data_IF_948701359964
#
_entry.id   IF_948701359964
#
_cell.length_a   1.000
_cell.length_b   1.000
_cell.length_c   1.000
_cell.angle_alpha   90.00
_cell.angle_beta   90.00
_cell.angle_gamma   90.00
#
_symmetry.space_group_name_H-M   'P 1'
#
loop_
_entity.id
_entity.type
_entity.pdbx_description
1 polymer ?
#
# COMPACT_ATOMS: atom_id res chain seq x y z
N UNK A 1 -21.04 -10.82 -18.93
CA UNK A 1 -19.50 -10.88 -18.46
C UNK A 1 -19.05 -11.79 -17.32
N UNK A 2 -18.21 -13.17 -17.59
CA UNK A 2 -17.76 -13.58 -16.04
C UNK A 2 -16.53 -12.30 -16.22
N UNK A 3 -16.33 -12.58 -14.47
CA UNK A 3 -15.07 -12.14 -13.87
C UNK A 3 -14.07 -13.19 -13.42
N UNK A 4 -13.08 -12.64 -13.14
CA UNK A 4 -11.99 -13.74 -13.27
C UNK A 4 -10.62 -13.21 -12.46
N UNK A 5 -10.10 -13.95 -11.54
CA UNK A 5 -9.02 -13.54 -10.79
C UNK A 5 -8.07 -12.41 -11.92
N UNK A 6 -7.51 -11.32 -10.65
CA UNK A 6 -6.85 -10.36 -11.90
C UNK A 6 -7.87 -9.22 -12.24
N UNK A 7 -8.86 -9.66 -12.66
CA UNK A 7 -10.21 -8.60 -13.17
C UNK A 7 -10.01 -7.29 -12.21
N UNK A 8 -9.93 -6.01 -12.52
CA UNK A 8 -9.76 -5.20 -11.97
C UNK A 8 -11.02 -4.26 -12.15
N UNK A 9 -11.65 -3.67 -10.69
CA UNK A 9 -12.92 -3.30 -10.79
C UNK A 9 -12.88 -1.69 -9.50
N UNK A 10 -13.72 -0.77 -10.15
CA UNK A 10 -13.80 0.06 -9.26
C UNK A 10 -14.88 -0.96 -7.58
N UNK A 11 -14.58 -0.16 -6.72
CA UNK A 11 -15.15 -0.61 -5.37
C UNK A 11 -15.72 0.36 -4.69
N UNK A 12 -16.42 0.15 -3.70
CA UNK A 12 -16.70 1.35 -2.50
C UNK A 12 -16.66 0.62 -1.49
N UNK A 13 -15.91 1.21 -0.71
CA UNK A 13 -15.35 1.01 1.34
C UNK A 13 -16.64 1.15 2.16
N UNK A 14 -17.22 0.14 2.41
CA UNK A 14 -18.37 -0.14 3.15
C UNK A 14 -18.18 -0.04 4.52
N UNK A 15 -17.17 -0.61 4.93
CA UNK A 15 -16.88 -0.93 6.20
C UNK A 15 -15.26 -1.48 6.76
N UNK A 16 -15.14 -1.00 7.87
CA UNK A 16 -13.74 -1.56 8.11
C UNK A 16 -13.70 -2.27 9.33
N UNK A 17 -13.05 -3.19 9.28
CA UNK A 17 -12.30 -4.46 10.22
C UNK A 17 -11.34 -4.47 10.65
N UNK A 18 -10.70 -5.23 11.75
CA UNK A 18 -9.39 -5.30 12.18
C UNK A 18 -8.53 -6.36 10.92
N UNK A 19 -9.72 -7.06 10.47
CA UNK A 19 -8.99 -7.75 9.35
C UNK A 19 -8.92 -7.74 7.67
N UNK A 20 -9.60 -6.25 8.24
CA UNK A 20 -9.79 -5.55 6.40
C UNK A 20 -10.78 -4.65 6.01
N UNK A 21 -10.72 -4.04 4.62
CA UNK A 21 -12.15 -3.46 4.51
C UNK A 21 -13.23 -4.18 3.83
N UNK A 22 -14.23 -4.21 3.75
CA UNK A 22 -15.51 -4.72 2.99
C UNK A 22 -15.48 -3.33 2.01
N UNK A 23 -15.91 -4.20 0.99
CA UNK A 23 -16.19 -3.10 -0.08
C UNK A 23 -17.33 -3.37 -1.14
N UNK A 24 -18.32 -2.67 -1.41
CA UNK A 24 -19.66 -2.96 -2.26
C UNK A 24 -18.82 -3.03 -4.03
N UNK A 25 -19.04 -4.20 -4.45
CA UNK A 25 -18.40 -4.27 -6.17
C UNK A 25 -19.62 -3.80 -6.89
N UNK A 26 -20.63 -3.08 -6.28
CA UNK A 26 -22.04 -2.72 -7.14
C UNK A 26 -22.23 -4.09 -7.03
N UNK A 27 -24.03 -4.19 -7.69
CA UNK A 27 -24.79 -5.54 -7.83
C UNK A 27 -25.12 -5.98 -6.93
N UNK A 28 -25.09 -5.86 -5.83
CA UNK A 28 -25.04 -6.38 -4.38
C UNK A 28 -24.33 -7.15 -3.88
N UNK A 29 -22.86 -7.02 -4.75
CA UNK A 29 -21.72 -7.91 -4.40
C UNK A 29 -21.19 -7.20 -3.33
N UNK A 30 -20.53 -7.81 -2.23
CA UNK A 30 -19.85 -7.76 -1.55
C UNK A 30 -17.86 -8.20 -1.34
N UNK A 31 -17.08 -7.29 -1.56
CA UNK A 31 -15.44 -8.22 -1.32
C UNK A 31 -14.85 -7.91 -0.02
N UNK A 32 -13.90 -8.25 -0.14
CA UNK A 32 -13.23 -8.14 1.33
C UNK A 32 -11.89 -7.71 0.77
N UNK A 33 -11.66 -6.52 1.32
CA UNK A 33 -9.52 -6.32 1.11
C UNK A 33 -9.12 -6.58 2.26
N UNK A 34 -8.04 -7.49 2.31
CA UNK A 34 -7.37 -7.61 3.36
C UNK A 34 -6.81 -7.21 4.06
N UNK A 35 -6.46 -6.54 4.84
CA UNK A 35 -5.48 -5.99 5.20
C UNK A 35 -3.71 -5.52 4.79
N UNK A 36 -3.46 -7.17 4.46
CA UNK A 36 -2.22 -7.35 4.41
C UNK A 36 -2.26 -6.40 2.60
N UNK A 37 -3.29 -6.80 2.11
CA UNK A 37 -3.48 -6.52 0.32
C UNK A 37 -4.12 -5.27 0.01
N UNK A 38 -3.49 -3.99 0.82
CA UNK A 38 -4.35 -2.58 0.73
C UNK A 38 -3.29 -2.17 0.11
N UNK A 39 -2.00 -2.43 0.79
CA UNK A 39 -0.66 -1.20 0.05
C UNK A 39 0.57 -2.24 0.94
N UNK A 40 1.79 -1.60 0.17
CA UNK A 40 3.08 -2.45 0.16
C UNK A 40 3.72 -2.04 2.00
N UNK A 41 2.80 -0.89 2.36
CA UNK A 41 3.49 -0.24 3.76
C UNK A 41 3.45 -0.46 4.97
N UNK A 42 2.29 -1.72 4.60
CA UNK A 42 1.96 -2.29 5.34
C UNK A 42 1.21 -2.11 6.64
N UNK A 43 0.24 -1.55 6.15
CA UNK A 43 -0.35 -0.60 7.87
C UNK A 43 -1.08 -2.12 8.75
N UNK A 44 -1.34 -1.42 10.35
CA UNK A 44 -1.66 -2.53 11.30
C UNK A 44 -3.10 -2.70 11.20
N UNK A 45 -4.14 -1.63 10.24
CA UNK A 45 -5.20 -1.47 10.45
C UNK A 45 -5.54 -0.88 8.97
N UNK A 46 -6.45 -1.08 8.45
CA UNK A 46 -7.36 -1.11 7.13
C UNK A 46 -7.32 0.28 7.29
N UNK A 47 -8.17 0.79 8.28
CA UNK A 47 -8.52 2.63 8.60
C UNK A 47 -7.35 3.40 8.85
N UNK A 48 -6.32 3.13 9.20
CA UNK A 48 -5.08 3.72 8.77
C UNK A 48 -4.85 4.26 7.47
N UNK A 49 -5.56 3.76 6.37
CA UNK A 49 -5.50 3.96 4.56
C UNK A 49 -6.85 4.28 4.08
N UNK A 50 -8.06 3.80 4.70
CA UNK A 50 -8.71 3.60 3.93
C UNK A 50 -10.06 4.41 5.27
N UNK A 51 -11.38 5.16 4.43
CA UNK A 51 -12.46 5.36 4.83
C UNK A 51 -13.69 4.81 4.71
N UNK A 52 -14.72 4.35 5.57
CA UNK A 52 -16.04 3.85 5.14
C UNK A 52 -16.56 5.25 3.61
N UNK A 53 -16.93 4.77 2.81
CA UNK A 53 -17.62 5.63 1.40
C UNK A 53 -16.55 5.90 0.69
N UNK A 54 -15.35 5.60 0.89
CA UNK A 54 -14.25 6.12 -0.13
C UNK A 54 -14.52 4.93 -1.29
N UNK A 55 -13.81 5.93 -2.66
CA UNK A 55 -13.84 5.01 -4.11
C UNK A 55 -12.70 4.37 -4.03
N UNK A 56 -12.62 3.45 -3.98
CA UNK A 56 -11.50 2.15 -4.84
C UNK A 56 -11.35 1.98 -5.94
N UNK A 57 -10.26 0.95 -6.41
CA UNK A 57 -9.41 0.57 -7.52
C UNK A 57 -9.21 -0.97 -6.72
N UNK A 58 -9.76 -2.11 -7.13
CA UNK A 58 -8.85 -3.25 -7.11
C UNK A 58 -9.55 -4.22 -7.90
N UNK A 59 -8.60 -5.28 -7.76
CA UNK A 59 -8.34 -6.35 -8.77
C UNK A 59 -8.84 -7.51 -7.67
N UNK A 60 -9.60 -8.68 -8.42
CA UNK A 60 -10.12 -9.55 -7.88
C UNK A 60 -8.75 -10.54 -7.47
N UNK A 61 -8.94 -11.19 -5.97
CA UNK A 61 -7.81 -11.98 -6.06
C UNK A 61 -8.41 -13.25 -6.08
N UNK A 62 -9.49 -13.62 -5.45
CA UNK A 62 -9.89 -15.06 -5.48
C UNK A 62 -11.43 -15.11 -6.11
N UNK A 63 -12.16 -15.83 -6.44
CA UNK A 63 -13.71 -16.03 -6.46
C UNK A 63 -14.10 -17.17 -6.08
N UNK A 64 -14.77 -16.92 -5.07
CA UNK A 64 -16.00 -18.74 -4.53
C UNK A 64 -17.16 -18.74 -4.73
N UNK A 65 -17.43 -19.12 -6.29
CA UNK A 65 -18.82 -18.84 -6.56
C UNK A 65 -19.85 -19.90 -5.71
N UNK A 66 -19.58 -20.98 -5.03
CA UNK A 66 -20.23 -21.65 -4.20
C UNK A 66 -20.89 -20.96 -2.54
N UNK A 67 -19.31 -20.19 -2.23
CA UNK A 67 -19.56 -19.79 -1.13
C UNK A 67 -19.91 -18.26 -0.75
N UNK A 68 -20.47 -18.25 -2.27
CA UNK A 68 -20.60 -16.57 -3.13
C UNK A 68 -19.14 -15.02 -2.30
N UNK A 69 -18.15 -15.58 -2.49
CA UNK A 69 -16.85 -14.70 -1.64
C UNK A 69 -16.35 -14.29 -2.74
N UNK A 70 -15.93 -12.78 -2.74
CA UNK A 70 -14.96 -12.48 -3.76
C UNK A 70 -13.49 -11.62 -2.19
N UNK A 71 -12.63 -11.85 -2.52
CA UNK A 71 -11.43 -11.39 -1.97
C UNK A 71 -11.22 -10.78 -3.09
N UNK A 72 -10.41 -9.17 -2.88
CA UNK A 72 -10.15 -7.80 -3.54
C UNK A 72 -8.25 -8.03 -2.85
N UNK A 73 -7.32 -6.92 -3.86
CA UNK A 73 -6.40 -7.00 -3.59
C UNK A 73 -6.19 -5.75 -4.33
N UNK A 74 -5.17 -4.52 -3.60
CA UNK A 74 -5.10 -3.20 -4.20
C UNK A 74 -3.69 -3.04 -4.09
N UNK A 75 -2.64 -3.68 -3.79
CA UNK A 75 -1.47 -2.91 -3.56
C UNK A 75 -0.62 -3.60 -4.91
N UNK A 76 -0.94 -4.12 -5.72
CA UNK A 76 -0.47 -4.23 -7.21
C UNK A 76 -1.00 -3.21 -8.03
N UNK A 77 -2.04 -2.20 -7.93
CA UNK A 77 -2.48 -1.29 -8.67
C UNK A 77 -1.57 0.03 -7.86
N UNK A 78 -1.14 -0.40 -6.91
CA UNK A 78 -0.56 0.98 -6.05
C UNK A 78 0.95 1.27 -6.81
N UNK A 79 1.39 0.39 -7.97
CA UNK A 79 2.42 0.90 -8.49
C UNK A 79 4.32 -0.21 -7.59
N UNK A 80 4.83 -0.69 -8.61
CA UNK A 80 5.82 -1.09 -7.99
C UNK A 80 6.89 -0.31 -7.37
N UNK A 81 8.14 -1.20 -6.60
CA UNK A 81 8.87 -0.41 -5.85
C UNK A 81 9.46 1.07 -6.61
N UNK A 82 10.08 0.60 -7.95
CA UNK A 82 10.68 1.05 -8.99
C UNK A 82 10.02 2.45 -9.45
N UNK A 83 8.83 1.74 -9.75
CA UNK A 83 7.84 3.32 -9.93
C UNK A 83 7.28 4.48 -9.04
N UNK A 84 7.42 3.80 -7.73
CA UNK A 84 7.40 4.83 -6.57
C UNK A 84 8.90 5.52 -6.71
N UNK A 85 9.26 5.46 -6.03
CA UNK A 85 10.71 5.29 -6.12
C UNK A 85 11.20 5.98 -7.19
N UNK A 86 10.53 6.40 -8.05
CA UNK A 86 10.96 6.84 -9.02
C UNK A 86 10.43 8.82 -9.33
N UNK A 87 9.39 8.93 -8.33
CA UNK A 87 8.66 9.90 -7.96
C UNK A 87 10.07 11.12 -6.81
N UNK A 88 11.00 9.99 -6.43
CA UNK A 88 11.62 10.47 -5.48
C UNK A 88 13.15 10.80 -5.85
N UNK A 89 13.74 11.83 -5.10
CA UNK A 89 15.38 11.91 -5.38
C UNK A 89 16.03 12.08 -3.43
N UNK A 90 17.44 11.84 -3.82
CA UNK A 90 18.28 11.77 -3.11
C UNK A 90 17.76 13.04 -3.03
N UNK A 91 18.84 13.62 -1.04
CA UNK A 91 18.25 15.13 -1.31
C UNK A 91 16.93 15.93 -1.06
N UNK A 92 16.28 15.52 -0.74
CA UNK A 92 14.71 16.15 -0.91
C UNK A 92 14.54 15.80 0.53
N UNK A 93 13.43 16.82 0.94
CA UNK A 93 12.70 16.92 2.00
C UNK A 93 11.23 16.56 1.90
N UNK A 94 10.62 15.12 2.48
CA UNK A 94 9.20 15.00 2.18
C UNK A 94 8.67 14.44 3.70
N UNK A 95 7.75 14.05 3.36
CA UNK A 95 6.73 13.48 4.33
C UNK A 95 6.43 12.51 4.45
N UNK A 96 6.38 11.97 5.48
CA UNK A 96 5.73 9.75 5.61
C UNK A 96 5.49 9.57 6.95
N UNK A 97 4.48 8.29 7.02
CA UNK A 97 3.99 7.94 7.71
C UNK A 97 5.18 6.78 8.44
N UNK A 98 5.10 6.48 9.45
CA UNK A 98 5.94 5.56 10.52
C UNK A 98 4.78 4.59 10.65
N UNK A 99 5.28 3.51 10.11
CA UNK A 99 4.33 2.31 9.86
C UNK A 99 5.01 0.98 10.88
N UNK A 100 6.48 1.22 10.87
CA UNK A 100 6.94 -0.22 12.07
C UNK A 100 7.76 0.76 12.53
N UNK A 101 8.33 0.20 13.68
CA UNK A 101 9.31 0.40 14.52
C UNK A 101 10.21 -0.80 15.02
N UNK A 102 11.19 -0.98 14.85
CA UNK A 102 12.09 -1.83 15.27
C UNK A 102 13.16 -1.23 15.64
N UNK A 103 14.04 -2.46 16.61
CA UNK A 103 15.50 -1.85 17.80
C UNK A 103 16.55 -1.43 16.13
N UNK A 104 16.45 -1.41 15.14
CA UNK A 104 17.21 -1.10 14.37
C UNK A 104 16.92 0.15 13.55
N UNK A 105 15.80 0.87 13.70
CA UNK A 105 15.04 1.65 13.08
C UNK A 105 13.64 2.00 12.95
N UNK A 106 13.24 2.75 11.92
CA UNK A 106 11.45 2.71 11.92
C UNK A 106 11.25 2.92 10.13
N UNK A 107 10.19 1.73 9.51
CA UNK A 107 10.02 2.41 8.52
C UNK A 107 9.10 2.99 8.42
N UNK A 108 9.30 3.68 7.32
CA UNK A 108 8.31 5.45 7.12
C UNK A 108 8.26 5.15 5.53
N UNK A 109 6.70 4.93 5.46
CA UNK A 109 5.76 5.28 4.27
C UNK A 109 5.93 6.57 3.52
N UNK A 110 6.76 6.69 2.30
CA UNK A 110 6.54 7.87 1.66
C UNK A 110 5.24 8.05 0.58
N UNK A 111 4.77 6.62 -0.25
CA UNK A 111 3.83 6.56 -0.27
C UNK A 111 3.35 5.05 0.30
N UNK A 112 2.11 4.98 -0.59
CA UNK A 112 1.20 3.49 0.09
C UNK A 112 2.24 2.29 -0.51
N UNK A 113 2.86 2.47 -1.08
CA UNK A 113 3.68 0.82 -1.67
C UNK A 113 5.05 1.57 -1.25
N UNK A 114 5.28 2.31 -1.08
CA UNK A 114 7.17 2.91 -0.68
C UNK A 114 7.77 3.38 0.55
N UNK A 115 8.37 2.20 1.45
CA UNK A 115 8.61 2.70 2.80
C UNK A 115 10.64 2.46 2.54
N UNK A 116 10.79 3.85 3.29
CA UNK A 116 12.66 4.08 3.77
C UNK A 116 12.40 3.56 5.10
N UNK A 117 14.16 3.61 5.25
CA UNK A 117 14.25 3.01 6.80
C UNK A 117 15.06 4.28 7.57
N UNK A 118 14.30 4.35 8.65
CA UNK A 118 15.68 5.75 8.88
C UNK A 118 15.84 5.19 10.57
N UNK A 119 17.11 6.13 11.11
CA UNK A 119 17.82 5.54 12.34
C UNK A 119 16.56 6.09 13.69
N UNK A 120 16.01 5.18 14.27
CA UNK A 120 15.45 5.65 15.77
C UNK A 120 16.06 5.69 17.33
N UNK A 121 15.81 6.93 17.96
CA UNK A 121 16.00 7.05 19.02
C UNK A 121 14.96 6.02 19.93
N UNK A 122 14.26 5.99 19.40
CA UNK A 122 12.87 4.91 20.14
C UNK A 122 11.87 6.26 20.32
N UNK A 123 11.77 7.29 19.98
CA UNK A 123 10.44 8.29 20.24
C UNK A 123 9.53 8.31 19.15
N UNK A 124 9.78 7.52 17.92
CA UNK A 124 8.74 7.16 16.73
C UNK A 124 7.88 6.20 17.20
N UNK A 125 6.53 6.60 17.11
CA UNK A 125 5.52 5.40 16.90
C UNK A 125 4.62 5.26 15.58
N UNK A 126 4.09 3.78 15.29
CA UNK A 126 3.03 3.52 14.16
C UNK A 126 1.96 4.80 14.41
N UNK A 127 2.08 5.07 12.69
CA UNK A 127 1.17 5.94 12.14
C UNK A 127 1.75 7.50 12.71
N UNK A 128 2.07 7.65 13.13
CA UNK A 128 2.93 8.96 13.49
C UNK A 128 3.79 9.79 12.22
N UNK A 129 2.72 11.08 11.98
CA UNK A 129 3.56 11.69 10.74
C UNK A 129 4.65 12.91 11.06
N UNK A 130 5.67 12.49 9.83
CA UNK A 130 7.01 13.23 9.83
C UNK A 130 7.56 13.68 8.88
N UNK A 131 8.27 14.59 9.49
CA UNK A 131 9.53 15.06 7.97
C UNK A 131 10.46 14.10 8.08
N UNK A 132 10.73 14.27 7.05
CA UNK A 132 12.17 13.09 6.60
C UNK A 132 13.05 13.82 5.41
N UNK A 133 14.33 13.85 5.45
CA UNK A 133 15.06 13.98 4.34
C UNK A 133 16.05 12.53 3.69
N UNK A 134 15.45 12.17 2.58
CA UNK A 134 16.07 11.37 1.80
C UNK A 134 17.46 11.42 1.74
N UNK A 135 17.99 10.33 2.50
CA UNK A 135 19.78 10.52 2.33
C UNK A 135 20.43 9.46 0.97
N UNK A 136 19.55 8.06 0.73
CA UNK A 136 19.73 7.74 -0.29
C UNK A 136 18.64 6.87 -0.81
N UNK A 137 18.88 6.93 -2.80
CA UNK A 137 18.07 5.67 -2.58
C UNK A 137 18.81 4.44 -3.45
N UNK A 138 18.29 3.39 -3.38
CA UNK A 138 19.65 2.27 -3.56
C UNK A 138 18.36 1.11 -4.30
N UNK A 139 18.27 1.65 -5.57
CA UNK A 139 17.61 0.46 -6.45
C UNK A 139 17.95 -1.26 -6.54
N UNK A 140 19.80 -1.35 -6.13
CA UNK A 140 20.15 -2.46 -6.37
C UNK A 140 19.77 -3.60 -5.36
N UNK A 141 19.02 -2.71 -4.15
CA UNK A 141 19.00 -3.17 -2.94
C UNK A 141 17.17 -3.02 -2.57
N UNK A 142 16.47 -2.20 -3.35
CA UNK A 142 15.31 -1.73 -2.79
C UNK A 142 14.90 -1.23 -2.05
N UNK A 143 16.00 -0.20 -1.43
CA UNK A 143 16.39 0.05 -0.44
C UNK A 143 16.54 1.74 -0.29
N UNK A 144 15.65 2.57 0.56
CA UNK A 144 15.57 3.83 0.92
C UNK A 144 16.07 4.56 2.06
N UNK A 145 17.19 5.05 1.91
CA UNK A 145 17.82 5.46 3.58
C UNK A 145 17.31 7.41 3.83
N UNK A 146 16.72 7.10 4.82
CA UNK A 146 15.88 8.47 5.58
C UNK A 146 16.53 8.85 7.01
N UNK A 147 16.47 10.20 6.79
CA UNK A 147 16.97 11.22 8.44
C UNK A 147 15.28 11.75 8.55
N UNK A 148 14.86 11.16 10.25
CA UNK A 148 13.88 11.99 10.36
C UNK A 148 14.19 13.19 11.22
N UNK A 149 13.27 14.16 10.17
CA UNK A 149 13.70 16.08 11.05
C UNK A 149 13.78 16.03 11.47
N UNK A 150 12.08 16.24 11.83
CA UNK A 150 10.58 16.41 12.99
C UNK A 150 9.23 15.94 12.86
N UNK A 151 8.62 15.71 13.73
CA UNK A 151 7.27 15.04 13.58
C UNK A 151 6.30 16.24 13.21
N UNK A 152 5.24 15.76 12.52
CA UNK A 152 4.07 16.71 11.43
C UNK A 152 2.58 16.32 12.81
N UNK A 153 2.31 17.52 12.75
CA UNK A 153 1.05 17.13 13.62
C UNK A 153 -0.22 16.88 12.90
N UNK A 154 -0.89 17.63 11.53
CA UNK A 154 -1.71 16.62 10.87
C UNK A 154 -1.00 16.74 9.39
N UNK A 155 -1.33 15.23 8.82
CA UNK A 155 -1.10 14.96 7.69
C UNK A 155 -2.46 14.46 6.96
N UNK A 156 -3.13 15.03 5.69
CA UNK A 156 -4.09 14.57 5.21
C UNK A 156 -3.37 13.03 4.64
N UNK A 157 -4.63 11.90 4.29
CA UNK A 157 -3.84 10.78 4.71
C UNK A 157 -3.37 10.60 2.79
N UNK A 158 -2.13 9.32 2.71
CA UNK A 158 -1.48 9.74 1.70
C UNK A 158 -2.32 9.10 0.25
N UNK A 159 -2.30 9.95 -0.77
CA UNK A 159 -3.42 9.64 -1.58
C UNK A 159 -2.82 8.62 -2.48
N UNK A 160 -3.91 7.55 -3.13
CA UNK A 160 -3.70 6.53 -3.88
C UNK A 160 -3.73 7.05 -5.11
N UNK A 161 -2.46 6.73 -5.53
CA UNK A 161 -2.09 6.74 -7.02
C UNK A 161 -2.48 5.36 -7.73
N UNK A 162 -3.18 5.12 -8.41
CA UNK A 162 -3.55 4.17 -8.77
C UNK A 162 -2.45 4.52 -10.86
N UNK A 163 -1.77 2.73 -10.65
CA UNK A 163 -1.02 2.78 -12.11
C UNK A 163 -1.65 2.16 -13.06
N UNK A 164 -3.25 1.27 -13.03
CA UNK A 164 -4.18 0.91 -13.63
C UNK A 164 -5.48 1.24 -12.82
N UNK A 165 -6.29 0.88 -13.46
CA UNK A 165 -7.77 1.32 -12.95
C UNK A 165 -8.50 0.13 -13.75
N UNK A 166 -8.16 -0.06 -14.55
CA UNK A 166 -9.49 -1.07 -15.56
C UNK A 166 -7.95 -2.41 -16.45
N UNK A 167 -9.25 -3.21 -16.81
CA UNK A 167 -8.53 -3.80 -17.56
C UNK A 167 -8.63 -5.44 -16.24
N UNK A 168 -6.78 -6.09 -16.75
CA UNK A 168 -6.80 -7.67 -16.28
C UNK A 168 -5.18 -7.71 -15.78
N UNK A 169 -4.95 -8.19 -14.51
CA UNK A 169 -3.56 -8.61 -14.20
C UNK A 169 -3.22 -10.06 -14.37
N UNK A 170 -1.92 -10.93 -15.28
CA UNK A 170 -1.45 -11.71 -14.95
C UNK A 170 -0.77 -12.34 -13.96
N UNK A 171 0.15 -11.45 -13.53
CA UNK A 171 1.44 -11.40 -12.55
C UNK A 171 1.99 -9.99 -12.16
N UNK A 172 1.85 -9.58 -10.89
CA UNK A 172 2.64 -8.46 -10.19
C UNK A 172 3.97 -8.93 -9.88
N UNK A 173 4.87 -8.50 -10.12
CA UNK A 173 6.22 -8.46 -9.00
C UNK A 173 6.36 -6.70 -8.64
N UNK A 174 6.77 -6.86 -7.12
CA UNK A 174 7.00 -5.73 -6.30
C UNK A 174 8.71 -5.69 -6.47
N UNK A 175 9.38 -5.49 -7.21
CA UNK A 175 11.11 -5.09 -7.42
C UNK A 175 11.23 -5.72 -8.62
N UNK A 176 12.28 -6.00 -8.43
CA UNK A 176 12.93 -7.06 -9.62
C UNK A 176 12.73 -8.37 -9.47
N UNK A 177 12.83 -9.00 -10.65
CA UNK A 177 12.41 -10.43 -10.80
C UNK A 177 13.78 -11.50 -9.93
N UNK A 178 14.54 -10.94 -9.56
CA UNK A 178 15.94 -11.55 -8.64
C UNK A 178 16.09 -10.82 -7.23
N UNK A 179 15.08 -10.16 -6.68
CA UNK A 179 14.85 -9.41 -5.81
C UNK A 179 13.54 -8.98 -5.55
N UNK A 180 12.71 -9.62 -5.75
CA UNK A 180 11.11 -9.54 -5.99
C UNK A 180 10.90 -9.46 -4.11
N UNK A 181 10.25 -8.47 -3.58
CA UNK A 181 9.75 -8.38 -2.18
C UNK A 181 8.51 -9.16 -1.64
N UNK A 182 7.40 -8.92 -2.77
CA UNK A 182 6.39 -9.62 -4.15
C UNK A 182 5.99 -10.25 -4.69
N UNK A 183 5.35 -11.16 -4.94
CA UNK A 183 4.89 -11.97 -6.56
C UNK A 183 3.54 -12.10 -6.17
N UNK A 184 2.34 -11.51 -6.76
CA UNK A 184 0.93 -11.96 -7.11
C UNK A 184 1.06 -12.53 -8.44
N UNK A 185 0.60 -14.30 -8.47
CA UNK A 185 -0.40 -14.58 -9.76
C UNK A 185 -1.66 -14.71 -9.86
N UNK A 186 -2.26 -14.23 -10.39
CA UNK A 186 -3.97 -14.29 -10.86
C UNK A 186 -4.31 -15.53 -10.99
#
# INVERSE_FOLDING_TARGET
LRQRPGDILPAVVTGLAEFGAFCDLGCGALGLLGTRRICMSRPAHAADCLQAGQRIFAAIRTLDPVQRRVTLTMRELLGTWQENAARFRAGQTVTGIVRTVTDYGAFIALTPNLCGLAETDGRLQPGQAVCVFIRAILPETLRIKLTVLHPLEDLPPQPLVYTQTEGHLDLWCYGTPDRAKAVTIF
#
